data_IF_274082075181
#
_entry.id   IF_274082075181
#
_cell.length_a   1.000
_cell.length_b   1.000
_cell.length_c   1.000
_cell.angle_alpha   90.00
_cell.angle_beta   90.00
_cell.angle_gamma   90.00
#
_symmetry.space_group_name_H-M   'P 1'
#
loop_
_entity.id
_entity.type
_entity.pdbx_description
1 polymer ?
#
# COMPACT_ATOMS: atom_id res chain seq x y z
N UNK A 1 -45.41 -23.61 44.46
CA UNK A 1 -43.83 -23.06 44.39
C UNK A 1 -42.82 -21.90 44.27
N UNK A 2 -42.41 -21.33 45.32
CA UNK A 2 -41.80 -20.45 45.49
C UNK A 2 -40.46 -20.52 45.05
N UNK A 3 -40.36 -18.95 44.60
CA UNK A 3 -39.29 -18.62 43.54
C UNK A 3 -37.91 -18.35 44.36
N UNK A 4 -37.04 -18.80 44.89
CA UNK A 4 -35.46 -18.94 45.69
C UNK A 4 -34.57 -17.93 44.60
N UNK A 5 -34.83 -16.75 45.62
CA UNK A 5 -33.85 -15.39 44.97
C UNK A 5 -32.13 -16.13 45.26
N UNK A 6 -31.78 -16.07 44.74
CA UNK A 6 -29.97 -15.88 44.83
C UNK A 6 -29.55 -14.99 44.69
N UNK A 7 -28.78 -14.62 45.49
CA UNK A 7 -27.81 -13.20 46.14
C UNK A 7 -26.84 -13.52 45.08
N UNK A 8 -26.10 -12.93 44.60
CA UNK A 8 -24.92 -12.68 44.01
C UNK A 8 -24.16 -11.83 44.86
N UNK A 9 -23.26 -12.59 45.29
CA UNK A 9 -22.12 -11.20 46.53
C UNK A 9 -20.92 -10.53 44.81
N UNK A 10 -20.61 -9.43 44.91
CA UNK A 10 -20.04 -8.81 43.96
C UNK A 10 -18.74 -8.67 45.08
N UNK A 11 -17.69 -9.36 45.13
CA UNK A 11 -16.59 -9.12 45.84
C UNK A 11 -15.76 -8.72 44.98
N UNK A 12 -15.48 -6.94 46.08
CA UNK A 12 -14.60 -6.41 45.08
C UNK A 12 -12.90 -6.44 45.36
N UNK A 13 -12.17 -6.70 44.70
CA UNK A 13 -10.71 -7.10 45.17
C UNK A 13 -10.33 -5.80 44.40
N UNK A 14 -10.05 -4.64 45.20
CA UNK A 14 -8.90 -3.26 45.04
C UNK A 14 -7.58 -4.10 44.91
N UNK A 15 -7.03 -4.01 44.19
CA UNK A 15 -5.37 -4.26 44.19
C UNK A 15 -4.90 -3.24 43.37
N UNK A 16 -4.25 -2.36 44.09
CA UNK A 16 -3.70 -1.08 44.31
C UNK A 16 -2.28 -1.65 43.00
N UNK A 17 -1.71 -0.89 42.05
CA UNK A 17 -0.36 -1.01 41.85
C UNK A 17 0.17 -0.40 42.47
N UNK A 18 1.60 -0.55 42.04
CA UNK A 18 2.94 0.07 43.18
C UNK A 18 3.33 1.52 42.00
N UNK A 19 3.23 2.03 42.34
CA UNK A 19 4.20 3.61 41.87
C UNK A 19 5.95 3.09 42.17
N UNK A 20 5.77 2.51 40.72
CA UNK A 20 7.39 2.69 40.64
C UNK A 20 7.90 3.91 39.58
N UNK A 21 8.36 4.46 39.91
CA UNK A 21 9.11 5.89 39.37
C UNK A 21 10.19 5.12 38.29
N UNK A 22 9.83 5.02 37.06
CA UNK A 22 10.93 4.80 35.86
C UNK A 22 11.49 6.39 35.19
N UNK A 23 12.35 6.63 36.19
CA UNK A 23 13.25 7.67 35.31
C UNK A 23 13.80 6.82 33.63
N UNK A 24 13.67 7.03 32.87
CA UNK A 24 13.83 6.36 31.37
C UNK A 24 14.80 7.61 30.97
N UNK A 25 15.99 7.35 30.70
CA UNK A 25 17.07 8.58 30.49
C UNK A 25 16.33 8.23 28.71
N UNK A 26 15.90 9.33 27.92
CA UNK A 26 15.89 8.91 26.86
C UNK A 26 17.42 9.41 26.14
N UNK A 27 18.31 8.60 26.17
CA UNK A 27 19.62 9.34 25.43
C UNK A 27 19.18 8.67 23.97
N UNK A 28 18.77 9.86 23.26
CA UNK A 28 18.35 9.94 22.11
C UNK A 28 19.64 10.21 21.13
N UNK A 29 20.68 8.60 20.85
CA UNK A 29 21.77 8.74 20.02
C UNK A 29 21.50 9.00 19.02
N UNK A 30 21.60 10.66 18.79
CA UNK A 30 21.58 10.64 17.10
C UNK A 30 23.12 11.11 16.83
N UNK A 31 23.89 9.83 16.75
CA UNK A 31 24.75 9.76 15.61
C UNK A 31 24.56 9.63 14.61
N UNK A 32 24.10 10.39 13.89
CA UNK A 32 24.00 10.23 12.37
C UNK A 32 25.65 10.79 11.87
N UNK A 33 26.56 9.81 11.49
CA UNK A 33 27.64 10.33 10.83
C UNK A 33 27.26 11.62 9.82
N UNK A 34 27.56 12.25 10.51
CA UNK A 34 28.20 13.64 10.00
C UNK A 34 29.22 13.21 9.36
N UNK A 35 29.46 13.14 7.50
CA UNK A 35 30.76 13.49 6.73
C UNK A 35 31.04 14.69 7.57
N UNK A 36 31.96 14.83 8.61
CA UNK A 36 33.09 15.85 8.50
C UNK A 36 33.86 15.31 7.75
N UNK A 37 33.73 16.36 6.58
CA UNK A 37 34.85 17.05 5.91
C UNK A 37 35.61 17.94 6.41
N UNK A 38 36.96 17.16 6.79
CA UNK A 38 37.93 17.64 7.47
C UNK A 38 38.00 19.04 7.22
N UNK A 39 37.29 19.91 7.92
CA UNK A 39 38.22 21.06 7.29
C UNK A 39 39.23 21.63 8.13
N UNK A 40 40.65 21.87 7.81
CA UNK A 40 41.61 22.42 8.43
C UNK A 40 41.42 23.23 9.26
N UNK A 41 41.27 22.79 10.71
CA UNK A 41 41.58 24.09 11.81
C UNK A 41 42.68 24.89 11.98
N UNK A 42 42.53 26.33 10.57
CA UNK A 42 43.54 27.47 11.03
C UNK A 42 43.44 28.16 10.24
N UNK A 43 42.52 28.27 9.26
CA UNK A 43 42.17 29.19 8.37
C UNK A 43 41.24 29.99 9.48
N UNK A 44 41.44 31.93 9.47
CA UNK A 44 40.77 32.50 10.39
C UNK A 44 39.01 33.10 9.43
N UNK A 45 38.18 32.84 10.62
CA UNK A 45 36.82 33.22 9.79
C UNK A 45 36.50 34.27 9.21
N UNK A 46 36.14 33.96 7.58
CA UNK A 46 35.35 35.00 6.92
C UNK A 46 34.07 34.63 7.04
N UNK A 47 33.21 35.42 7.08
CA UNK A 47 31.48 35.72 7.48
C UNK A 47 31.20 35.00 6.36
N UNK A 48 31.12 33.68 5.57
CA UNK A 48 30.73 33.14 4.52
C UNK A 48 28.78 32.43 4.54
N UNK A 49 28.17 33.17 4.21
CA UNK A 49 27.30 32.86 3.77
C UNK A 49 26.91 31.16 3.89
N UNK A 50 25.59 31.36 4.32
CA UNK A 50 24.51 30.14 4.44
C UNK A 50 23.82 30.17 2.89
N UNK A 51 25.36 29.53 2.06
CA UNK A 51 24.56 29.15 0.72
C UNK A 51 23.59 28.04 0.69
N UNK A 52 22.30 28.42 0.57
CA UNK A 52 21.12 27.15 0.34
C UNK A 52 21.86 27.12 -0.85
N UNK A 53 21.82 25.53 -1.19
CA UNK A 53 22.77 25.10 -2.67
C UNK A 53 21.39 25.03 -3.52
N UNK A 54 21.14 26.14 -4.68
CA UNK A 54 20.52 25.94 -5.82
C UNK A 54 20.36 24.40 -6.32
N UNK A 55 19.34 23.97 -6.37
CA UNK A 55 18.93 22.91 -6.85
C UNK A 55 19.11 23.90 -8.45
N UNK A 56 20.08 22.62 -9.05
CA UNK A 56 20.46 22.88 -10.35
C UNK A 56 19.17 22.40 -11.32
N UNK A 57 18.77 23.06 -12.15
CA UNK A 57 17.87 22.57 -12.91
C UNK A 57 18.50 21.69 -14.13
N UNK A 58 17.78 20.30 -14.41
CA UNK A 58 18.15 19.48 -15.28
C UNK A 58 18.86 19.58 -16.71
N UNK A 59 19.02 21.26 -16.74
CA UNK A 59 19.59 21.41 -17.81
C UNK A 59 21.02 22.27 -17.87
N UNK A 60 21.66 22.38 -16.35
CA UNK A 60 22.88 22.89 -16.79
C UNK A 60 23.58 21.98 -16.61
N UNK A 61 24.64 22.02 -18.05
CA UNK A 61 25.90 21.56 -18.30
C UNK A 61 26.55 21.71 -17.17
N UNK A 62 27.55 20.50 -16.69
CA UNK A 62 28.36 20.97 -15.74
C UNK A 62 29.50 21.60 -16.26
N UNK A 63 29.92 22.81 -14.75
CA UNK A 63 31.08 24.02 -15.26
C UNK A 63 32.21 23.21 -16.50
N UNK A 64 32.83 24.02 -17.55
CA UNK A 64 33.68 23.19 -18.54
C UNK A 64 34.84 22.62 -17.50
N UNK A 65 35.12 23.07 -16.34
CA UNK A 65 36.44 22.53 -15.25
C UNK A 65 36.08 21.44 -13.90
N UNK A 66 34.59 21.03 -14.34
CA UNK A 66 34.26 20.61 -13.03
C UNK A 66 34.59 19.23 -12.93
N UNK A 67 35.33 18.73 -12.20
CA UNK A 67 36.61 16.80 -11.98
C UNK A 67 35.66 16.60 -11.47
N UNK A 68 35.31 14.98 -11.30
CA UNK A 68 34.55 13.79 -10.71
C UNK A 68 35.35 13.88 -9.13
N UNK A 69 34.35 13.99 -8.80
CA UNK A 69 35.00 13.48 -7.38
C UNK A 69 35.80 12.64 -7.09
N UNK A 70 35.65 11.22 -7.60
CA UNK A 70 36.51 9.81 -7.86
C UNK A 70 37.10 9.54 -8.75
N UNK A 71 37.40 10.51 -9.53
CA UNK A 71 38.86 10.60 -11.07
C UNK A 71 39.29 11.92 -10.73
N UNK A 72 39.81 12.57 -9.76
CA UNK A 72 40.15 14.30 -10.15
C UNK A 72 40.77 14.36 -11.30
N UNK A 73 41.24 14.20 -12.14
CA UNK A 73 41.87 13.61 -13.32
C UNK A 73 41.09 13.79 -14.73
N UNK A 74 39.33 13.64 -13.90
CA UNK A 74 38.56 13.24 -15.13
C UNK A 74 37.68 14.43 -15.47
N UNK A 75 37.08 15.36 -16.27
CA UNK A 75 36.31 16.08 -16.48
C UNK A 75 34.53 15.21 -16.01
N UNK A 76 33.87 16.20 -15.34
CA UNK A 76 32.65 15.53 -14.79
C UNK A 76 31.82 15.60 -16.81
N UNK A 77 31.25 14.55 -16.69
CA UNK A 77 30.15 14.28 -17.71
C UNK A 77 28.90 14.28 -17.30
N UNK A 78 28.20 14.57 -15.98
CA UNK A 78 26.70 14.84 -15.22
C UNK A 78 27.33 14.77 -13.91
N UNK A 79 25.97 14.77 -13.06
CA UNK A 79 25.79 14.99 -11.50
C UNK A 79 25.25 13.87 -10.98
N UNK A 80 26.02 13.15 -9.49
CA UNK A 80 25.29 12.59 -9.17
C UNK A 80 23.50 12.93 -8.58
N UNK A 81 22.41 12.19 -8.82
CA UNK A 81 20.95 12.59 -8.50
C UNK A 81 20.56 12.50 -7.26
N UNK A 82 21.81 12.02 -6.45
CA UNK A 82 21.63 11.93 -5.11
C UNK A 82 22.04 13.08 -4.00
N UNK A 83 23.22 13.42 -4.58
CA UNK A 83 24.20 14.46 -3.71
C UNK A 83 24.82 15.74 -4.58
N UNK A 84 24.60 15.38 -5.82
CA UNK A 84 24.85 17.01 -6.77
C UNK A 84 26.71 16.36 -7.07
N UNK A 85 26.93 15.44 -6.59
CA UNK A 85 28.36 15.97 -6.99
C UNK A 85 28.75 15.55 -8.53
N UNK A 86 29.71 15.67 -8.98
CA UNK A 86 30.23 15.32 -10.36
C UNK A 86 30.79 14.16 -10.56
N UNK A 87 30.37 13.45 -11.64
CA UNK A 87 30.80 12.51 -11.94
C UNK A 87 31.32 12.44 -13.35
N UNK A 88 32.53 11.46 -13.83
CA UNK A 88 32.92 11.78 -15.42
C UNK A 88 32.20 10.50 -16.04
N UNK A 89 32.33 10.16 -17.28
CA UNK A 89 31.88 9.54 -18.31
C UNK A 89 31.97 7.60 -18.08
N UNK A 90 33.45 7.46 -17.68
CA UNK A 90 33.18 6.11 -16.82
C UNK A 90 32.60 5.64 -16.12
N UNK A 91 32.47 6.60 -15.24
CA UNK A 91 31.06 6.26 -13.58
C UNK A 91 30.04 6.38 -14.15
N UNK A 92 29.95 6.95 -15.20
CA UNK A 92 28.56 7.49 -15.81
C UNK A 92 28.04 5.54 -16.26
N UNK A 93 29.13 5.34 -17.06
CA UNK A 93 28.39 4.21 -17.97
C UNK A 93 28.47 2.94 -16.97
N UNK A 94 29.61 2.95 -16.15
CA UNK A 94 29.59 1.79 -15.21
C UNK A 94 28.15 1.06 -14.15
N UNK A 95 27.47 1.94 -13.89
CA UNK A 95 26.30 2.35 -13.04
C UNK A 95 25.15 3.36 -13.15
N UNK A 96 24.35 3.66 -13.37
CA UNK A 96 23.08 4.24 -13.49
C UNK A 96 23.16 5.22 -12.46
N UNK A 97 23.43 6.44 -12.49
CA UNK A 97 22.92 8.09 -11.69
C UNK A 97 23.28 8.27 -10.25
N UNK A 98 24.53 7.40 -10.06
CA UNK A 98 24.43 7.90 -8.55
C UNK A 98 25.88 7.37 -8.49
N UNK A 99 26.99 8.30 -7.34
CA UNK A 99 28.25 7.65 -6.98
C UNK A 99 28.57 7.09 -6.49
N UNK A 100 29.72 6.52 -6.24
CA UNK A 100 30.46 5.41 -5.81
C UNK A 100 29.51 5.57 -3.96
N UNK A 101 30.23 6.58 -3.75
CA UNK A 101 29.74 6.79 -2.07
C UNK A 101 28.55 6.62 -1.91
N UNK A 102 27.49 7.32 -2.34
CA UNK A 102 26.05 7.50 -2.26
C UNK A 102 25.43 5.82 -2.67
N UNK A 103 26.37 5.41 -3.30
CA UNK A 103 26.00 3.74 -3.67
C UNK A 103 27.06 2.75 -2.32
N UNK A 104 27.95 3.19 -1.98
CA UNK A 104 27.98 2.34 -0.73
C UNK A 104 27.29 2.83 0.57
N UNK A 105 27.02 4.15 0.63
CA UNK A 105 26.06 4.31 1.71
C UNK A 105 24.95 3.36 1.34
N UNK A 106 24.13 3.16 0.51
CA UNK A 106 22.77 2.52 -0.29
C UNK A 106 22.70 1.33 0.06
N UNK A 107 24.42 0.63 -0.21
CA UNK A 107 24.64 -0.71 0.65
C UNK A 107 24.98 -1.18 2.51
N UNK A 108 24.71 0.12 2.89
CA UNK A 108 24.42 0.15 4.17
C UNK A 108 23.88 0.33 4.62
N UNK A 109 23.07 0.91 4.20
CA UNK A 109 21.64 1.50 4.67
C UNK A 109 20.46 0.10 4.83
N UNK A 110 19.98 0.01 6.37
CA UNK A 110 19.03 -1.27 5.94
C UNK A 110 17.80 -0.44 5.54
N UNK A 111 17.69 -1.40 4.39
CA UNK A 111 16.58 -0.87 3.54
C UNK A 111 15.45 -1.46 4.23
N UNK A 112 14.49 -1.04 4.36
CA UNK A 112 12.84 -1.69 5.11
C UNK A 112 12.35 -2.68 4.24
N UNK A 113 12.07 -3.78 5.09
CA UNK A 113 11.10 -4.94 3.77
C UNK A 113 9.94 -4.59 4.22
N UNK A 114 9.53 -4.35 2.91
CA UNK A 114 7.62 -4.83 2.32
C UNK A 114 7.46 -6.29 2.37
N UNK A 115 7.93 -7.09 2.55
CA UNK A 115 7.36 -8.85 2.58
C UNK A 115 6.48 -9.02 3.12
N UNK A 116 6.79 -8.47 4.69
CA UNK A 116 5.62 -9.36 5.63
C UNK A 116 4.67 -8.19 5.61
N UNK A 117 4.30 -6.93 4.98
CA UNK A 117 3.00 -6.49 4.58
C UNK A 117 2.22 -6.71 3.12
N UNK A 118 3.26 -7.18 2.60
CA UNK A 118 2.84 -7.74 1.12
C UNK A 118 1.94 -9.16 1.71
N UNK A 119 2.33 -9.73 2.47
CA UNK A 119 1.97 -11.22 2.91
C UNK A 119 0.61 -11.28 3.51
N UNK A 120 0.63 -9.84 4.25
CA UNK A 120 -0.61 -9.59 5.21
C UNK A 120 -1.51 -8.95 4.22
N UNK A 121 -1.51 -7.81 3.54
CA UNK A 121 -1.95 -7.76 2.27
C UNK A 121 -2.60 -8.80 1.16
N UNK A 122 -2.17 -9.46 1.04
CA UNK A 122 -2.10 -10.67 0.42
C UNK A 122 -3.16 -11.91 1.16
N UNK A 123 -2.90 -11.88 2.01
CA UNK A 123 -3.60 -13.09 3.01
C UNK A 123 -5.07 -12.47 4.10
N UNK A 124 -5.25 -11.31 4.03
CA UNK A 124 -5.78 -9.91 4.09
C UNK A 124 -7.28 -9.74 2.60
N UNK A 125 -6.80 -9.59 1.52
CA UNK A 125 -7.40 -9.42 0.01
C UNK A 125 -7.77 -11.16 -0.22
N UNK A 126 -7.53 -12.17 -0.06
CA UNK A 126 -7.68 -13.45 0.33
C UNK A 126 -8.49 -14.17 1.54
N UNK A 127 -8.65 -13.66 2.64
CA UNK A 127 -9.60 -13.77 3.18
C UNK A 127 -11.11 -12.69 2.60
N UNK A 128 -10.48 -11.95 2.37
CA UNK A 128 -12.45 -11.14 1.31
C UNK A 128 -12.82 -12.22 0.31
N UNK A 129 -11.81 -12.83 -0.42
CA UNK A 129 -12.23 -13.67 -1.64
C UNK A 129 -13.09 -14.98 -0.77
N UNK A 130 -12.76 -15.32 -0.01
CA UNK A 130 -13.24 -16.67 0.97
C UNK A 130 -14.20 -15.85 1.65
N UNK A 131 -14.71 -15.06 1.90
CA UNK A 131 -15.56 -14.17 2.41
C UNK A 131 -16.99 -13.88 1.54
N UNK A 132 -16.49 -13.28 0.04
CA UNK A 132 -16.85 -13.07 -1.33
C UNK A 132 -17.89 -14.37 -1.39
N UNK A 133 -17.13 -15.61 -1.71
CA UNK A 133 -17.87 -16.74 -1.68
C UNK A 133 -18.45 -17.46 -0.72
N UNK A 134 -18.40 -17.37 0.29
CA UNK A 134 -19.62 -17.79 1.64
C UNK A 134 -20.81 -16.71 1.32
N UNK A 135 -20.25 -15.64 0.83
CA UNK A 135 -21.70 -14.72 0.74
C UNK A 135 -22.24 -15.15 -0.44
N UNK A 136 -21.64 -15.45 -1.66
CA UNK A 136 -22.37 -15.95 -2.81
C UNK A 136 -23.43 -17.26 -2.53
N UNK A 137 -22.39 -18.32 -1.53
CA UNK A 137 -23.11 -19.22 -1.01
C UNK A 137 -24.33 -19.29 -0.59
N UNK A 138 -24.62 -17.98 0.61
CA UNK A 138 -25.54 -17.53 1.29
C UNK A 138 -26.90 -17.02 0.21
N UNK A 139 -26.36 -16.84 -0.54
CA UNK A 139 -27.28 -15.70 -1.64
C UNK A 139 -28.20 -17.16 -2.54
N UNK A 140 -27.64 -18.47 -2.49
CA UNK A 140 -27.56 -19.74 -3.60
C UNK A 140 -28.46 -20.22 -2.54
N UNK A 141 -27.76 -20.59 -1.56
CA UNK A 141 -28.54 -21.89 -0.56
C UNK A 141 -29.30 -21.82 0.37
N UNK A 142 -29.33 -20.60 1.11
CA UNK A 142 -30.02 -20.10 2.12
C UNK A 142 -31.21 -20.54 1.89
N UNK A 143 -32.01 -19.22 1.72
CA UNK A 143 -33.78 -19.16 0.88
C UNK A 143 -34.17 -20.53 0.31
N UNK A 144 -33.57 -21.31 -0.58
CA UNK A 144 -33.83 -22.77 -0.82
C UNK A 144 -33.86 -23.65 0.11
N UNK A 145 -32.80 -23.51 0.95
CA UNK A 145 -32.73 -24.61 2.29
C UNK A 145 -33.80 -24.58 3.24
N UNK A 146 -34.13 -22.96 3.85
CA UNK A 146 -35.31 -22.87 4.31
C UNK A 146 -36.51 -22.65 4.21
N UNK A 147 -36.89 -22.88 2.95
CA UNK A 147 -37.91 -22.85 2.26
C UNK A 147 -37.72 -25.04 2.29
N UNK A 148 -36.92 -26.04 1.92
CA UNK A 148 -36.82 -26.94 1.69
C UNK A 148 -37.35 -27.62 2.94
N UNK A 149 -37.59 -26.90 3.75
CA UNK A 149 -37.30 -27.61 5.32
C UNK A 149 -38.88 -27.64 5.97
N UNK A 150 -39.35 -26.48 5.27
CA UNK A 150 -40.71 -26.19 5.61
C UNK A 150 -41.55 -24.93 6.27
N UNK A 151 -40.50 -23.99 6.26
CA UNK A 151 -40.86 -22.26 6.85
C UNK A 151 -41.67 -21.93 5.74
N UNK A 152 -42.37 -21.01 6.45
CA UNK A 152 -43.19 -19.99 5.34
C UNK A 152 -42.13 -19.04 4.88
N UNK A 153 -42.69 -18.67 3.34
CA UNK A 153 -42.11 -17.43 2.57
C UNK A 153 -41.58 -16.36 3.39
N UNK A 154 -42.32 -16.01 4.29
CA UNK A 154 -41.83 -14.78 5.36
C UNK A 154 -40.89 -14.94 6.40
N UNK A 155 -40.99 -16.11 7.30
CA UNK A 155 -39.92 -16.71 7.84
C UNK A 155 -38.70 -17.06 7.02
N UNK A 156 -38.77 -17.33 5.60
CA UNK A 156 -37.32 -17.77 5.19
C UNK A 156 -36.91 -16.60 4.47
N UNK A 157 -37.30 -15.63 3.98
CA UNK A 157 -37.40 -13.89 3.93
C UNK A 157 -36.45 -13.11 4.97
N UNK A 158 -37.21 -13.54 6.14
CA UNK A 158 -36.22 -12.86 7.38
C UNK A 158 -35.10 -13.48 7.71
N UNK A 159 -35.29 -14.91 7.67
CA UNK A 159 -33.65 -15.61 8.20
C UNK A 159 -32.56 -15.28 7.02
N UNK A 160 -33.16 -15.29 5.57
CA UNK A 160 -31.93 -14.83 4.38
C UNK A 160 -31.25 -13.56 4.69
N UNK A 161 -32.75 -12.19 4.83
CA UNK A 161 -32.27 -10.96 5.36
C UNK A 161 -31.00 -11.11 6.11
N UNK A 162 -31.06 -11.69 7.30
CA UNK A 162 -30.11 -11.42 8.93
C UNK A 162 -29.49 -12.18 8.41
N UNK A 163 -28.96 -13.50 7.70
CA UNK A 163 -27.81 -13.99 7.42
C UNK A 163 -27.02 -13.32 6.31
N UNK A 164 -27.72 -12.49 5.22
CA UNK A 164 -26.65 -11.69 4.59
C UNK A 164 -26.52 -10.48 5.19
N UNK A 165 -27.32 -10.22 6.22
CA UNK A 165 -26.26 -8.63 6.86
C UNK A 165 -25.72 -9.16 7.73
N UNK A 166 -25.46 -10.42 8.04
CA UNK A 166 -24.65 -11.03 9.17
C UNK A 166 -23.28 -10.86 8.80
N UNK A 167 -23.47 -11.55 7.48
CA UNK A 167 -22.22 -12.35 6.37
C UNK A 167 -21.78 -10.48 6.14
N UNK A 168 -22.48 -9.72 5.93
CA UNK A 168 -21.78 -8.06 4.83
C UNK A 168 -21.08 -7.37 6.15
N UNK A 169 -21.75 -7.30 7.63
CA UNK A 169 -20.95 -7.02 8.39
C UNK A 169 -19.67 -7.55 8.84
N UNK A 170 -19.26 -8.88 8.66
CA UNK A 170 -18.26 -9.78 8.75
C UNK A 170 -17.38 -9.24 7.37
N UNK A 171 -17.71 -8.76 6.05
CA UNK A 171 -16.97 -8.75 5.19
C UNK A 171 -16.55 -6.90 5.19
N UNK A 172 -17.28 -6.48 6.25
CA UNK A 172 -16.61 -5.24 6.01
C UNK A 172 -15.73 -4.74 7.04
N UNK A 173 -16.01 -5.44 7.72
CA UNK A 173 -14.25 -5.23 8.82
C UNK A 173 -13.57 -6.04 8.24
N UNK A 174 -13.44 -7.47 7.52
CA UNK A 174 -12.29 -7.86 6.31
C UNK A 174 -12.00 -6.72 5.47
N UNK A 175 -12.49 -6.51 4.66
CA UNK A 175 -12.41 -5.23 4.00
C UNK A 175 -12.00 -4.08 4.42
N UNK A 176 -12.18 -3.41 5.49
CA UNK A 176 -11.17 -2.27 6.34
C UNK A 176 -10.14 -2.17 6.42
N UNK A 177 -10.27 -3.99 6.96
CA UNK A 177 -8.19 -4.47 7.23
C UNK A 177 -7.47 -4.86 6.44
N UNK A 178 -8.05 -5.17 5.17
CA UNK A 178 -7.33 -5.69 4.15
C UNK A 178 -7.01 -3.76 3.32
N UNK A 179 -7.84 -3.13 3.49
CA UNK A 179 -7.48 -2.17 2.91
C UNK A 179 -6.25 -1.02 3.59
N UNK A 180 -6.44 -1.08 5.29
CA UNK A 180 -4.91 -0.64 5.83
C UNK A 180 -4.20 -1.47 5.40
N UNK A 181 -4.14 -2.98 5.32
CA UNK A 181 -2.57 -3.47 4.97
C UNK A 181 -2.18 -3.69 3.58
N UNK A 182 -3.28 -3.46 2.77
CA UNK A 182 -2.71 -2.86 1.23
C UNK A 182 -2.28 -2.01 1.23
N UNK A 183 -2.75 -0.96 1.99
CA UNK A 183 -1.99 0.56 1.90
C UNK A 183 -1.02 1.06 2.41
N UNK A 184 -0.53 0.41 3.40
CA UNK A 184 0.34 0.24 4.46
C UNK A 184 1.69 -0.51 3.61
N UNK A 185 1.01 -1.57 2.64
CA UNK A 185 2.22 -2.44 1.62
C UNK A 185 2.80 -1.44 0.54
N UNK A 186 1.51 -0.56 -0.01
CA UNK A 186 1.90 0.39 -0.99
C UNK A 186 3.04 1.61 -0.95
N UNK A 187 2.59 2.21 0.51
CA UNK A 187 3.48 3.26 1.18
C UNK A 187 4.21 2.60 0.82
N UNK A 188 4.74 1.30 1.64
CA UNK A 188 6.11 0.89 1.85
C UNK A 188 6.98 0.15 0.57
N UNK A 189 6.39 0.07 -0.36
CA UNK A 189 7.11 -0.44 -1.92
C UNK A 189 7.12 0.81 -2.38
N UNK A 190 6.30 1.71 -2.68
CA UNK A 190 6.78 3.28 -3.50
C UNK A 190 7.84 3.62 -2.58
N UNK A 191 7.90 3.79 -0.97
CA UNK A 191 9.15 4.12 -0.30
C UNK A 191 10.11 3.90 -0.78
N UNK A 192 10.14 2.14 -0.30
CA UNK A 192 11.53 1.48 -1.03
C UNK A 192 11.84 1.58 -2.55
N UNK A 193 11.14 1.95 -3.25
CA UNK A 193 11.54 2.28 -5.03
C UNK A 193 12.12 3.39 -4.76
N UNK A 194 11.64 4.61 -4.20
CA UNK A 194 12.37 5.75 -3.89
C UNK A 194 13.66 5.86 -3.34
N UNK A 195 13.94 4.71 -2.20
CA UNK A 195 14.89 4.75 -0.99
C UNK A 195 16.38 4.37 -2.60
N UNK A 196 16.15 3.17 -3.56
CA UNK A 196 16.66 2.66 -4.02
C UNK A 196 16.75 3.54 -5.89
N UNK A 197 16.23 4.71 -5.84
CA UNK A 197 16.27 5.92 -6.40
C UNK A 197 15.86 5.17 -8.22
N UNK A 198 15.08 4.48 -8.31
CA UNK A 198 13.95 3.58 -9.40
C UNK A 198 12.84 4.50 -9.75
N UNK A 199 11.75 4.96 -8.37
CA UNK A 199 10.93 5.89 -8.57
C UNK A 199 10.95 7.46 -8.00
N UNK A 200 10.65 8.25 -9.08
CA UNK A 200 10.30 9.67 -8.43
C UNK A 200 8.87 9.94 -7.37
N UNK A 201 8.07 8.66 -7.25
CA UNK A 201 6.81 8.48 -6.77
C UNK A 201 6.66 9.41 -5.33
N UNK A 202 5.97 9.89 -4.79
CA UNK A 202 6.08 9.99 -3.62
C UNK A 202 5.42 9.33 -2.47
N UNK A 203 5.94 8.54 -1.37
CA UNK A 203 5.08 7.46 -0.52
C UNK A 203 3.85 8.47 -0.15
N UNK A 204 3.76 9.47 0.50
CA UNK A 204 2.64 10.46 1.30
C UNK A 204 1.50 10.77 -0.20
N UNK A 205 1.75 11.01 -1.43
CA UNK A 205 0.81 11.09 -2.38
C UNK A 205 0.06 9.90 -2.61
N UNK A 206 0.97 8.70 -2.32
CA UNK A 206 0.24 7.45 -3.13
C UNK A 206 -0.92 7.04 -2.21
N UNK A 207 -0.60 7.18 -0.95
CA UNK A 207 -1.74 6.75 0.21
C UNK A 207 -3.13 7.79 -0.47
N UNK A 208 -2.72 9.47 -0.11
CA UNK A 208 -3.55 10.13 0.01
C UNK A 208 -4.47 10.36 -1.53
N UNK A 209 -4.30 9.84 -2.42
CA UNK A 209 -4.99 10.15 -3.30
C UNK A 209 -5.91 8.61 -3.18
N UNK A 210 -5.86 8.09 -2.41
CA UNK A 210 -7.35 7.09 -2.27
C UNK A 210 -8.39 7.93 -1.67
N UNK A 211 -8.26 8.91 -0.73
CA UNK A 211 -8.73 9.14 0.05
C UNK A 211 -9.85 10.78 -0.40
N UNK A 212 -9.04 11.66 -1.31
CA UNK A 212 -9.53 12.23 -2.14
C UNK A 212 -10.61 11.80 -3.76
N UNK A 213 -11.61 12.49 -3.40
CA UNK A 213 -12.95 11.89 -4.48
C UNK A 213 -12.62 12.46 -5.74
N UNK A 214 -12.73 11.92 -6.59
CA UNK A 214 -12.49 12.50 -8.28
C UNK A 214 -10.54 11.51 -8.74
N UNK A 215 -9.54 12.03 -7.36
CA UNK A 215 -8.67 11.49 -7.90
C UNK A 215 -8.39 10.06 -7.87
N UNK A 216 -9.15 9.17 -6.81
CA UNK A 216 -9.14 7.92 -6.09
C UNK A 216 -10.06 7.36 -7.77
N UNK A 217 -10.28 7.70 -8.68
CA UNK A 217 -10.77 7.40 -9.81
C UNK A 217 -9.48 6.69 -11.19
N UNK A 218 -8.49 7.66 -10.78
CA UNK A 218 -6.86 7.33 -11.69
C UNK A 218 -5.85 7.54 -11.30
N UNK A 219 -5.50 8.21 -10.25
CA UNK A 219 -4.55 8.22 -9.22
C UNK A 219 -3.92 7.02 -9.02
N UNK A 220 -4.62 6.19 -7.97
CA UNK A 220 -4.31 4.82 -7.19
C UNK A 220 -3.56 3.51 -8.80
N UNK A 221 -4.28 3.88 -9.62
CA UNK A 221 -4.07 3.23 -11.04
C UNK A 221 -2.68 3.73 -11.79
N UNK A 222 -2.26 5.05 -11.84
CA UNK A 222 -1.07 5.56 -11.93
C UNK A 222 -0.01 5.44 -11.21
N UNK A 223 -0.07 5.17 -10.27
CA UNK A 223 1.07 4.89 -9.44
C UNK A 223 1.30 3.74 -9.11
N UNK A 224 0.19 2.78 -9.40
CA UNK A 224 1.02 0.84 -9.15
C UNK A 224 1.84 0.84 -11.07
N UNK A 225 0.98 1.60 -11.40
CA UNK A 225 1.36 1.23 -13.25
C UNK A 225 2.67 1.75 -13.67
N UNK A 226 3.16 2.86 -12.57
CA UNK A 226 4.41 3.80 -12.79
C UNK A 226 5.72 3.21 -11.87
N UNK A 227 4.80 2.30 -10.57
CA UNK A 227 5.47 1.80 -9.90
C UNK A 227 6.31 0.51 -10.80
N UNK A 228 5.21 -0.24 -11.16
CA UNK A 228 5.72 -1.88 -11.73
C UNK A 228 6.62 -1.17 -12.81
N UNK A 229 6.26 0.06 -13.95
CA UNK A 229 7.28 0.37 -15.02
C UNK A 229 8.62 0.58 -14.39
N UNK A 230 8.66 1.62 -13.63
CA UNK A 230 10.32 2.04 -13.03
C UNK A 230 10.65 1.32 -12.27
N UNK A 231 9.85 -0.29 -11.86
CA UNK A 231 11.01 -1.47 -11.64
C UNK A 231 11.12 -2.29 -12.65
N UNK A 232 11.33 -2.05 -13.45
CA UNK A 232 11.56 -2.68 -14.92
C UNK A 232 10.51 -3.71 -15.50
N UNK A 233 9.08 -3.37 -15.27
CA UNK A 233 8.04 -4.55 -15.21
C UNK A 233 7.82 -4.57 -16.89
N UNK A 234 7.78 -5.55 -17.38
CA UNK A 234 7.36 -5.48 -18.65
C UNK A 234 5.93 -4.95 -18.79
N UNK A 235 5.89 -4.13 -20.15
CA UNK A 235 4.47 -3.40 -20.76
C UNK A 235 3.73 -4.42 -20.86
N UNK A 236 3.72 -5.30 -20.82
CA UNK A 236 2.63 -6.36 -21.26
C UNK A 236 1.96 -6.86 -20.09
N UNK A 237 2.84 -6.60 -19.10
CA UNK A 237 1.68 -6.81 -17.68
C UNK A 237 1.21 -5.74 -17.08
N UNK A 238 1.42 -4.88 -17.68
CA UNK A 238 0.40 -3.59 -17.33
C UNK A 238 -1.23 -3.85 -17.30
N UNK A 239 -1.54 -4.96 -18.59
CA UNK A 239 -2.63 -5.20 -18.57
C UNK A 239 -3.34 -5.95 -17.06
N UNK A 240 -2.39 -6.53 -16.67
CA UNK A 240 -3.21 -7.00 -15.21
C UNK A 240 -3.94 -5.84 -14.54
N UNK A 241 -2.76 -5.12 -14.24
CA UNK A 241 -3.43 -3.55 -13.25
C UNK A 241 -4.39 -3.07 -13.77
N UNK A 242 -4.53 -2.97 -15.34
CA UNK A 242 -5.71 -2.40 -16.08
C UNK A 242 -6.61 -3.34 -15.91
N UNK A 243 -6.82 -4.64 -16.10
CA UNK A 243 -7.79 -5.41 -15.81
C UNK A 243 -8.64 -5.07 -14.58
N UNK A 244 -7.75 -5.81 -13.90
CA UNK A 244 -8.32 -5.11 -11.85
C UNK A 244 -8.63 -4.18 -11.72
N UNK A 245 -7.46 -2.27 -12.29
CA UNK A 245 -8.34 -1.41 -12.12
C UNK A 245 -9.74 -1.09 -12.97
N UNK A 246 -10.21 -1.56 -13.77
CA UNK A 246 -10.94 -1.64 -15.04
C UNK A 246 -12.54 -2.41 -14.86
N UNK A 247 -11.69 -3.75 -13.85
CA UNK A 247 -13.11 -4.44 -13.18
C UNK A 247 -13.32 -4.60 -12.02
N UNK A 248 -12.69 -3.28 -11.10
CA UNK A 248 -12.52 -2.29 -10.25
C UNK A 248 -13.84 -1.21 -10.23
N UNK A 249 -13.67 -0.12 -11.06
CA UNK A 249 -14.45 0.30 -11.25
C UNK A 249 -16.23 0.03 -11.90
N UNK A 250 -15.61 -1.11 -12.91
CA UNK A 250 -17.51 -1.34 -12.87
C UNK A 250 -18.04 -2.12 -11.81
N UNK A 251 -17.34 -2.67 -10.78
CA UNK A 251 -17.55 -3.51 -9.26
C UNK A 251 -18.32 -2.24 -8.55
N UNK A 252 -17.84 -1.01 -8.81
CA UNK A 252 -18.10 0.07 -8.64
C UNK A 252 -19.38 0.67 -8.83
N UNK A 253 -19.62 0.65 -9.89
CA UNK A 253 -20.62 1.64 -10.43
C UNK A 253 -22.21 0.47 -10.53
N UNK A 254 -21.85 -1.45 -10.72
CA UNK A 254 -22.55 -2.03 -10.56
C UNK A 254 -22.98 -1.83 -8.66
N UNK A 255 -22.23 -1.54 -7.98
CA UNK A 255 -22.53 -1.45 -6.83
C UNK A 255 -23.56 -0.14 -6.46
N UNK A 256 -23.37 0.93 -6.55
CA UNK A 256 -24.21 2.21 -6.59
C UNK A 256 -25.23 1.44 -7.74
N UNK A 257 -25.14 1.31 -8.39
CA UNK A 257 -26.44 0.73 -9.05
C UNK A 257 -27.09 -0.16 -8.38
N UNK A 258 -26.75 -1.19 -8.15
CA UNK A 258 -27.86 -1.88 -7.19
C UNK A 258 -28.39 -1.74 -6.40
N UNK A 259 -27.20 -0.51 -5.18
CA UNK A 259 -28.02 -0.20 -4.01
C UNK A 259 -29.60 1.09 -4.84
N UNK A 260 -29.29 1.85 -5.74
CA UNK A 260 -30.16 2.59 -6.49
C UNK A 260 -31.69 1.57 -6.60
N UNK A 261 -30.79 0.68 -7.34
CA UNK A 261 -32.36 -0.74 -7.58
C UNK A 261 -33.27 -1.23 -6.51
N UNK A 262 -32.27 -1.36 -5.30
CA UNK A 262 -32.93 -1.81 -3.96
C UNK A 262 -33.80 -0.68 -3.24
N UNK A 263 -33.36 0.57 -3.70
CA UNK A 263 -34.24 1.92 -3.26
C UNK A 263 -35.65 2.11 -4.09
N UNK A 264 -35.35 1.64 -5.27
CA UNK A 264 -36.50 1.93 -6.28
C UNK A 264 -37.20 0.69 -6.25
N UNK A 265 -36.86 -0.64 -6.19
CA UNK A 265 -37.17 -1.89 -6.05
C UNK A 265 -38.69 -1.47 -5.07
N UNK A 266 -39.06 -0.79 -4.35
CA UNK A 266 -40.03 -0.84 -3.05
C UNK A 266 -40.84 0.31 -3.66
N UNK A 267 -40.98 0.65 -4.77
CA UNK A 267 -41.52 1.72 -5.54
C UNK A 267 -41.68 0.77 -6.61
N UNK A 268 -41.41 0.57 -7.26
CA UNK A 268 -41.07 -0.06 -8.87
C UNK A 268 -42.14 -1.47 -8.83
N UNK A 269 -42.12 -2.25 -7.75
CA UNK A 269 -42.31 -3.70 -7.71
C UNK A 269 -41.33 -4.43 -7.92
N UNK A 270 -39.69 -4.44 -8.06
CA UNK A 270 -38.95 -4.98 -8.77
C UNK A 270 -38.65 -6.43 -7.80
N UNK A 271 -39.20 -7.87 -8.85
CA UNK A 271 -39.03 -8.90 -8.64
C UNK A 271 -38.14 -9.35 -7.40
N UNK A 272 -38.35 -10.08 -6.39
CA UNK A 272 -37.00 -10.79 -5.67
C UNK A 272 -36.16 -11.10 -6.28
N UNK A 273 -36.50 -12.04 -6.94
CA UNK A 273 -35.32 -13.49 -8.31
C UNK A 273 -34.64 -12.39 -9.13
N UNK A 274 -35.17 -11.18 -9.52
CA UNK A 274 -34.37 -10.32 -10.20
C UNK A 274 -33.41 -10.04 -9.15
N UNK A 275 -33.35 -9.35 -8.64
CA UNK A 275 -32.65 -9.02 -7.56
C UNK A 275 -31.38 -9.38 -6.98
N UNK A 276 -32.08 -10.77 -6.17
CA UNK A 276 -31.25 -11.62 -6.27
C UNK A 276 -30.01 -12.05 -7.45
N UNK A 277 -30.42 -12.31 -8.37
CA UNK A 277 -29.39 -12.20 -9.69
C UNK A 277 -28.77 -11.17 -9.96
N UNK A 278 -29.22 -10.21 -9.74
CA UNK A 278 -27.96 -8.46 -9.95
C UNK A 278 -26.90 -8.96 -8.82
N UNK A 279 -27.16 -9.19 -7.49
CA UNK A 279 -26.75 -8.91 -6.55
C UNK A 279 -25.46 -10.05 -6.51
N UNK A 280 -25.68 -11.31 -6.96
CA UNK A 280 -25.17 -12.33 -7.61
C UNK A 280 -23.69 -12.12 -8.35
N UNK A 281 -24.01 -11.39 -9.44
CA UNK A 281 -23.33 -11.33 -10.21
C UNK A 281 -22.37 -9.96 -9.82
N UNK A 282 -22.87 -9.54 -9.06
CA UNK A 282 -21.68 -7.70 -8.34
C UNK A 282 -20.93 -8.71 -7.58
N UNK A 283 -21.20 -9.80 -6.86
CA UNK A 283 -20.87 -10.61 -5.80
C UNK A 283 -19.06 -11.03 -6.64
N UNK A 284 -20.17 -11.75 -7.99
CA UNK A 284 -18.68 -12.32 -8.61
C UNK A 284 -17.86 -11.33 -9.44
N UNK A 285 -18.26 -10.51 -9.79
CA UNK A 285 -17.29 -9.01 -10.41
C UNK A 285 -16.40 -8.59 -9.40
N UNK A 286 -17.02 -8.44 -7.67
CA UNK A 286 -16.28 -8.47 -6.97
C UNK A 286 -15.10 -9.32 -6.69
N UNK A 287 -15.52 -10.52 -6.59
CA UNK A 287 -14.32 -11.57 -6.48
C UNK A 287 -13.25 -11.38 -7.30
N UNK A 288 -13.90 -11.28 -9.27
CA UNK A 288 -12.91 -11.52 -9.88
C UNK A 288 -11.73 -10.18 -9.25
N UNK A 289 -11.90 -8.87 -9.33
CA UNK A 289 -11.87 -8.20 -8.74
C UNK A 289 -10.35 -8.70 -7.57
N UNK A 290 -11.04 -8.94 -7.01
CA UNK A 290 -10.18 -9.07 -5.53
C UNK A 290 -9.16 -10.61 -6.11
N UNK A 291 -8.78 -11.07 -6.88
CA UNK A 291 -8.14 -12.42 -7.35
C UNK A 291 -6.98 -11.35 -8.45
N UNK A 292 -7.89 -10.55 -9.12
CA UNK A 292 -6.74 -9.98 -9.66
C UNK A 292 -5.90 -9.10 -9.01
N UNK A 293 -6.52 -8.43 -7.91
CA UNK A 293 -5.37 -7.31 -6.96
C UNK A 293 -4.51 -7.84 -6.21
N UNK A 294 -4.47 -9.17 -5.63
CA UNK A 294 -4.14 -10.45 -5.19
C UNK A 294 -3.01 -10.64 -6.32
N UNK A 295 -3.20 -10.47 -7.33
CA UNK A 295 -1.80 -11.16 -8.98
C UNK A 295 -0.99 -9.70 -8.62
N UNK A 296 -1.78 -8.15 -8.82
CA UNK A 296 -1.32 -7.29 -8.68
C UNK A 296 -0.48 -7.12 -7.58
N UNK A 297 -0.35 -6.87 -6.70
CA UNK A 297 0.89 -7.13 -5.03
C UNK A 297 1.27 -8.10 -5.28
N UNK A 298 1.19 -9.81 -5.68
CA UNK A 298 2.22 -10.54 -5.75
C UNK A 298 3.35 -10.19 -6.63
N UNK A 299 2.92 -9.82 -8.15
CA UNK A 299 3.80 -9.17 -9.12
C UNK A 299 4.99 -8.18 -9.14
N UNK A 300 4.32 -7.42 -8.52
CA UNK A 300 4.62 -6.28 -8.15
C UNK A 300 5.74 -6.19 -6.72
N UNK A 301 5.83 -7.47 -6.15
CA UNK A 301 6.48 -7.01 -4.62
C UNK A 301 7.79 -8.44 -5.58
N UNK A 302 7.28 -9.48 -6.13
CA UNK A 302 8.53 -10.04 -6.54
C UNK A 302 9.11 -9.28 -7.01
N UNK A 303 8.96 -8.34 -8.07
CA UNK A 303 9.75 -7.66 -8.93
C UNK A 303 10.83 -6.48 -7.88
N UNK A 304 9.98 -6.03 -6.99
CA UNK A 304 10.58 -5.13 -6.21
C UNK A 304 11.78 -5.56 -5.31
N UNK A 305 11.49 -7.26 -4.87
CA UNK A 305 12.49 -8.30 -4.35
C UNK A 305 13.77 -8.63 -4.99
N UNK A 306 13.28 -8.81 -6.37
CA UNK A 306 14.20 -8.82 -7.43
C UNK A 306 15.37 -7.73 -7.49
N UNK A 307 14.94 -6.94 -7.58
CA UNK A 307 15.59 -5.31 -8.53
C UNK A 307 16.20 -4.88 -6.97
N UNK A 308 15.75 -4.84 -5.94
CA UNK A 308 16.34 -5.01 -4.28
C UNK A 308 17.61 -5.65 -4.09
N UNK A 309 18.04 -7.03 -4.51
CA UNK A 309 18.40 -7.67 -4.76
C UNK A 309 20.05 -7.65 -5.69
N UNK A 310 19.39 -7.30 -7.41
CA UNK A 310 19.90 -6.71 -8.26
C UNK A 310 21.21 -5.86 -7.76
N UNK A 311 20.50 -4.35 -7.16
CA UNK A 311 21.01 -3.14 -6.81
C UNK A 311 21.89 -3.50 -6.02
N UNK A 312 21.61 -4.39 -4.79
CA UNK A 312 22.79 -4.85 -3.35
C UNK A 312 24.11 -5.85 -4.46
N UNK A 313 23.67 -6.10 -5.05
CA UNK A 313 24.78 -7.31 -5.80
C UNK A 313 25.61 -6.37 -6.83
N UNK A 314 25.27 -5.76 -7.65
CA UNK A 314 26.24 -4.83 -8.55
C UNK A 314 27.28 -4.54 -7.27
N UNK A 315 28.75 -4.38 -8.14
CA UNK A 315 29.57 -4.40 -7.97
C UNK A 315 30.19 -2.63 -7.74
#
# INVERSE_FOLDING_TARGET
MPINARRINVFQTQQEPPSGSFHTPLTYNLRRPICMINVRVGEPLLPHLAATRPMLTKSDSPPVDAACVQHPDQLAAGTCIRCGSFVCEKCQERDARACSFCRASLRQRPLPSSTPWAIVATCGIGLQAVAELAHIAVRIWVFSFVQAIGYTRTEAISIYAMSITAVSIAKAVIWLLSAVYFLTWQYRAVRIAGLIDVSQASPRWAILSWFVPGMNLFKPYQILRDLWLDLGGAASRTTLIRAWWCIGLLTLTLGVWNQSMVLLGEIVGISFDALRRTQIAQSAMFLLATVLCVGVVVRIQRRLVQLKAEVLRAP
#
